data_IF_398234945585
#
_entry.id   IF_398234945585
#
_cell.length_a   1.000
_cell.length_b   1.000
_cell.length_c   1.000
_cell.angle_alpha   90.00
_cell.angle_beta   90.00
_cell.angle_gamma   90.00
#
_symmetry.space_group_name_H-M   'P 1'
#
loop_
_entity.id
_entity.type
_entity.pdbx_description
1 polymer ?
#
# COMPACT_ATOMS: atom_id res chain seq x y z
N UNK A 1 -3.89 -28.24 -27.89
CA UNK A 1 -3.24 -27.80 -26.28
C UNK A 1 -4.01 -28.37 -25.56
N UNK A 2 -3.01 -28.82 -24.33
CA UNK A 2 -3.10 -29.81 -23.41
C UNK A 2 -3.98 -28.96 -22.28
N UNK A 3 -5.36 -29.23 -21.72
CA UNK A 3 -6.23 -28.42 -20.54
C UNK A 3 -5.11 -28.03 -19.84
N UNK A 4 -4.37 -28.60 -19.20
CA UNK A 4 -2.83 -27.99 -18.26
C UNK A 4 -2.34 -26.75 -18.55
N UNK A 5 -2.19 -26.61 -19.49
CA UNK A 5 -1.47 -26.04 -20.37
C UNK A 5 -2.42 -24.35 -20.78
N UNK A 6 -3.69 -24.99 -21.08
CA UNK A 6 -4.78 -23.58 -21.38
C UNK A 6 -5.04 -22.73 -19.87
N UNK A 7 -5.35 -23.47 -18.91
CA UNK A 7 -5.29 -23.00 -17.59
C UNK A 7 -3.70 -21.90 -17.18
N UNK A 8 -2.61 -22.58 -17.25
CA UNK A 8 -1.81 -21.84 -17.09
C UNK A 8 -1.37 -20.89 -17.99
N UNK A 9 -1.56 -20.16 -19.09
CA UNK A 9 -1.58 -19.18 -20.07
C UNK A 9 -2.90 -18.64 -20.22
N UNK A 10 -4.17 -19.06 -19.83
CA UNK A 10 -5.17 -18.17 -19.40
C UNK A 10 -5.18 -16.64 -18.83
N UNK A 11 -4.38 -16.41 -17.93
CA UNK A 11 -4.28 -15.07 -17.23
C UNK A 11 -2.96 -14.35 -18.31
N UNK A 12 -2.37 -14.36 -19.06
CA UNK A 12 -1.82 -13.65 -19.62
C UNK A 12 -2.57 -13.57 -21.09
N UNK A 13 -2.67 -14.47 -21.73
CA UNK A 13 -3.99 -14.06 -22.71
C UNK A 13 -5.19 -13.31 -22.54
N UNK A 14 -5.80 -13.31 -21.13
CA UNK A 14 -6.64 -12.61 -21.07
C UNK A 14 -5.92 -11.21 -20.77
N UNK A 15 -5.07 -11.28 -20.28
CA UNK A 15 -4.14 -9.73 -19.89
C UNK A 15 -3.71 -9.34 -21.12
N UNK A 16 -3.30 -9.59 -22.05
CA UNK A 16 -2.66 -9.32 -23.15
C UNK A 16 -4.43 -8.89 -24.19
N UNK A 17 -5.40 -9.38 -24.24
CA UNK A 17 -6.84 -9.30 -24.33
C UNK A 17 -7.48 -7.96 -24.14
N UNK A 18 -7.30 -8.16 -23.28
CA UNK A 18 -7.26 -6.56 -22.67
C UNK A 18 -7.03 -5.49 -22.81
N UNK A 19 -5.42 -5.71 -22.79
CA UNK A 19 -4.36 -4.36 -23.27
C UNK A 19 -4.76 -3.94 -24.93
N UNK A 20 -4.95 -4.85 -25.40
CA UNK A 20 -5.34 -4.58 -26.90
C UNK A 20 -7.02 -3.80 -26.83
N UNK A 21 -7.41 -4.72 -26.60
CA UNK A 21 -9.21 -3.79 -26.42
C UNK A 21 -9.22 -2.61 -25.83
N UNK A 22 -8.46 -2.19 -24.67
CA UNK A 22 -7.88 -0.99 -24.09
C UNK A 22 -7.27 0.02 -24.99
N UNK A 23 -6.49 -0.32 -25.74
CA UNK A 23 -5.38 0.50 -26.52
C UNK A 23 -6.21 0.77 -27.93
N UNK A 24 -6.99 -0.34 -28.24
CA UNK A 24 -8.30 0.24 -29.35
C UNK A 24 -9.19 1.12 -29.19
N UNK A 25 -9.99 0.76 -27.78
CA UNK A 25 -10.56 1.71 -27.76
C UNK A 25 -9.94 3.01 -27.77
N UNK A 26 -9.10 3.36 -27.15
CA UNK A 26 -8.28 4.67 -26.97
C UNK A 26 -8.17 5.52 -28.15
N UNK A 27 -7.26 4.49 -29.01
CA UNK A 27 -6.81 5.13 -30.24
C UNK A 27 -8.07 5.15 -31.42
N UNK A 28 -8.90 4.08 -31.18
CA UNK A 28 -9.96 4.16 -32.04
C UNK A 28 -11.12 5.64 -31.91
N UNK A 29 -11.58 5.45 -30.89
CA UNK A 29 -12.46 6.66 -30.21
C UNK A 29 -11.96 7.56 -30.20
N UNK A 30 -11.04 7.72 -30.15
CA UNK A 30 -10.19 9.60 -30.45
C UNK A 30 -10.21 10.33 -28.86
N UNK A 31 -10.50 9.51 -27.61
CA UNK A 31 -10.14 9.81 -26.26
C UNK A 31 -9.17 10.90 -25.59
N UNK A 32 -9.67 11.51 -24.89
CA UNK A 32 -8.73 12.29 -24.81
C UNK A 32 -7.78 11.51 -24.02
N UNK A 33 -5.83 12.16 -24.37
CA UNK A 33 -5.33 10.98 -23.59
C UNK A 33 -4.91 11.98 -22.13
N UNK A 34 -5.13 13.21 -21.78
CA UNK A 34 -5.19 13.23 -20.81
C UNK A 34 -5.84 12.54 -19.78
N UNK A 35 -7.30 11.85 -20.05
CA UNK A 35 -8.65 12.00 -19.31
C UNK A 35 -7.99 10.36 -19.56
N UNK A 36 -8.13 9.70 -20.73
CA UNK A 36 -7.31 8.11 -20.37
C UNK A 36 -6.28 7.62 -21.23
N UNK A 37 -5.08 7.49 -21.22
CA UNK A 37 -4.22 7.66 -21.90
C UNK A 37 -4.16 6.12 -22.35
N UNK A 38 -3.55 5.98 -23.70
CA UNK A 38 -3.15 4.59 -24.44
C UNK A 38 -1.84 3.87 -22.98
N UNK A 39 -2.02 2.90 -23.75
CA UNK A 39 -1.23 1.85 -22.72
C UNK A 39 0.10 1.97 -23.33
N UNK A 40 0.35 1.97 -24.47
CA UNK A 40 1.49 2.68 -25.75
C UNK A 40 2.22 4.13 -24.90
N UNK A 41 1.06 4.56 -24.53
CA UNK A 41 1.38 6.05 -24.25
C UNK A 41 2.04 5.97 -22.50
N UNK A 42 1.41 4.98 -21.57
CA UNK A 42 2.20 4.84 -20.33
C UNK A 42 2.86 4.38 -20.49
N UNK A 43 3.67 3.56 -21.58
CA UNK A 43 4.80 3.22 -21.12
C UNK A 43 6.14 3.97 -21.94
N UNK A 44 5.60 4.93 -23.23
CA UNK A 44 6.41 5.99 -23.34
C UNK A 44 6.90 6.78 -22.26
N UNK A 45 5.75 7.38 -21.81
CA UNK A 45 5.66 8.43 -20.31
C UNK A 45 6.46 7.77 -19.40
N UNK A 46 6.58 6.48 -19.07
CA UNK A 46 7.31 5.87 -18.14
C UNK A 46 8.86 5.71 -18.60
N UNK A 47 9.17 5.64 -19.58
CA UNK A 47 10.77 5.30 -20.03
C UNK A 47 10.49 6.95 -20.42
N UNK A 48 10.46 8.07 -20.65
CA UNK A 48 10.70 9.49 -20.42
C UNK A 48 10.98 10.16 -19.02
N UNK A 49 9.63 9.69 -18.01
CA UNK A 49 10.34 10.16 -16.97
C UNK A 49 11.00 9.01 -15.92
N UNK A 50 11.29 8.23 -16.56
CA UNK A 50 12.19 7.55 -16.09
C UNK A 50 12.97 7.40 -14.35
N UNK A 51 13.68 8.51 -14.51
CA UNK A 51 14.60 8.77 -13.49
C UNK A 51 13.63 9.62 -12.37
N UNK A 52 12.32 10.68 -12.52
CA UNK A 52 11.75 11.14 -11.95
C UNK A 52 10.74 9.91 -11.10
N UNK A 53 10.26 9.07 -11.65
CA UNK A 53 9.20 8.11 -11.45
C UNK A 53 9.99 7.00 -9.83
N UNK A 54 11.58 6.38 -10.73
CA UNK A 54 12.01 5.85 -9.90
C UNK A 54 12.43 6.60 -8.72
N UNK A 55 12.89 8.13 -8.91
CA UNK A 55 13.13 8.85 -7.40
C UNK A 55 11.92 8.82 -6.69
N UNK A 56 11.00 9.16 -7.28
CA UNK A 56 9.61 8.78 -6.34
C UNK A 56 9.09 7.99 -5.43
N UNK A 57 9.56 6.48 -6.44
CA UNK A 57 9.59 5.37 -5.69
C UNK A 57 10.08 4.81 -4.84
N UNK A 58 11.56 5.40 -5.41
CA UNK A 58 12.14 5.00 -4.26
C UNK A 58 12.45 5.89 -3.08
N UNK A 59 11.65 7.19 -2.85
CA UNK A 59 11.27 7.72 -1.17
C UNK A 59 10.16 7.05 -0.88
N UNK A 60 9.28 6.74 -1.55
CA UNK A 60 7.93 6.22 -1.05
C UNK A 60 8.45 4.80 -0.30
N UNK A 61 8.92 4.21 -1.10
CA UNK A 61 9.79 2.86 -1.02
C UNK A 61 10.48 2.76 0.97
N UNK A 62 11.25 3.65 0.42
CA UNK A 62 12.40 3.92 1.72
C UNK A 62 11.90 4.29 2.91
N UNK A 63 10.92 5.30 2.74
CA UNK A 63 9.65 6.06 3.85
C UNK A 63 9.10 5.49 4.61
N UNK A 64 8.28 4.06 3.48
CA UNK A 64 7.62 3.10 3.96
C UNK A 64 8.16 2.23 4.33
N UNK A 65 9.39 1.81 4.64
CA UNK A 65 10.30 0.76 5.07
C UNK A 65 11.21 1.13 6.51
N UNK A 66 10.94 2.19 6.59
CA UNK A 66 11.43 2.90 7.70
C UNK A 66 10.42 2.98 8.86
N UNK A 67 9.42 3.25 8.20
CA UNK A 67 7.44 3.16 9.47
C UNK A 67 7.52 1.76 9.45
N UNK A 68 7.66 0.77 8.27
CA UNK A 68 7.39 -0.68 9.11
C UNK A 68 8.46 -0.71 9.73
N UNK A 69 9.70 -0.73 9.53
CA UNK A 69 10.82 -1.21 10.39
C UNK A 69 10.43 -0.81 12.03
N UNK A 70 9.95 0.26 12.11
CA UNK A 70 9.67 0.80 13.14
C UNK A 70 8.53 0.12 13.89
N UNK A 71 7.32 -0.14 13.07
CA UNK A 71 6.23 -0.89 13.98
C UNK A 71 6.54 -1.89 13.86
N UNK A 72 7.07 -2.68 12.91
CA UNK A 72 7.58 -4.25 13.91
C UNK A 72 8.50 -4.12 15.24
N UNK A 73 9.23 -3.31 15.61
CA UNK A 73 9.98 -3.26 16.76
C UNK A 73 9.10 -2.82 17.51
N UNK A 74 8.26 -1.86 17.64
CA UNK A 74 7.15 -1.53 18.40
C UNK A 74 6.48 -1.94 18.88
N UNK A 75 5.40 -2.67 17.86
CA UNK A 75 4.71 -3.45 17.54
C UNK A 75 5.19 -4.95 17.89
N UNK A 76 5.71 -5.33 17.79
CA UNK A 76 6.03 -6.91 18.62
C UNK A 76 6.60 -6.74 19.94
N UNK A 77 6.95 -5.92 20.56
CA UNK A 77 7.66 -5.46 21.37
C UNK A 77 5.53 -5.73 22.76
N UNK A 78 5.21 -4.11 21.72
CA UNK A 78 3.68 -4.30 23.13
C UNK A 78 2.71 -5.17 23.32
N UNK A 79 3.16 -5.97 21.72
CA UNK A 79 2.32 -7.06 21.02
C UNK A 79 2.40 -8.51 22.26
N UNK A 80 4.14 -8.51 22.46
CA UNK A 80 4.48 -9.30 23.44
C UNK A 80 4.05 -8.88 24.83
N UNK A 81 4.19 -8.53 25.29
CA UNK A 81 4.17 -7.39 26.69
C UNK A 81 2.72 -7.73 26.88
N UNK A 82 1.50 -7.50 25.56
CA UNK A 82 -0.14 -7.48 25.93
C UNK A 82 -0.39 -8.85 26.35
N UNK A 83 -0.10 -9.58 25.49
CA UNK A 83 0.07 -10.51 25.23
C UNK A 83 0.53 -12.30 26.36
N UNK A 84 1.40 -11.66 27.05
CA UNK A 84 1.98 -12.19 28.36
C UNK A 84 0.79 -12.28 29.37
N UNK A 85 -0.05 -11.50 29.56
CA UNK A 85 -0.86 -11.51 31.03
C UNK A 85 -1.97 -11.38 30.29
N UNK A 86 -3.11 -12.44 30.81
CA UNK A 86 -4.58 -12.02 30.60
C UNK A 86 -5.42 -10.83 30.48
N UNK A 87 -4.55 -10.46 31.90
CA UNK A 87 -5.28 -8.64 32.54
C UNK A 87 -4.97 -7.48 31.70
N UNK A 88 -3.86 -7.96 31.57
CA UNK A 88 -3.23 -6.56 30.23
C UNK A 88 -4.07 -6.63 28.82
N UNK A 89 -4.23 -7.77 28.15
CA UNK A 89 -4.52 -8.16 27.35
C UNK A 89 -6.56 -7.60 27.32
N UNK A 90 -6.95 -8.25 28.26
CA UNK A 90 -8.58 -7.73 28.50
C UNK A 90 -8.55 -6.61 28.84
N UNK A 91 -7.73 -5.25 29.40
CA UNK A 91 -8.17 -4.22 29.74
C UNK A 91 -7.25 -3.39 28.21
N UNK A 92 -6.18 -3.90 27.55
CA UNK A 92 -6.48 -2.92 26.04
C UNK A 92 -6.46 -3.28 24.63
N UNK A 93 -7.51 -4.68 24.83
CA UNK A 93 -8.28 -4.70 23.44
C UNK A 93 -9.28 -3.86 22.88
N UNK A 94 -9.85 -3.61 24.46
CA UNK A 94 -11.34 -2.62 23.76
C UNK A 94 -10.36 -1.27 23.40
N UNK A 95 -9.18 -0.98 23.78
CA UNK A 95 -8.75 0.22 22.91
C UNK A 95 -8.13 -0.30 21.85
N UNK A 96 -7.50 -1.35 21.43
CA UNK A 96 -6.99 -2.00 20.33
C UNK A 96 -8.37 -1.83 19.59
N UNK A 97 -9.15 -2.22 19.94
CA UNK A 97 -10.28 -2.54 18.57
C UNK A 97 -10.80 -0.96 18.52
N UNK A 98 -10.96 -0.15 19.15
CA UNK A 98 -11.51 0.91 19.13
C UNK A 98 -10.53 1.94 17.80
N UNK A 99 -9.11 1.80 18.09
CA UNK A 99 -7.94 2.51 17.43
C UNK A 99 -8.61 1.90 15.77
N UNK A 100 -8.49 0.94 15.97
CA UNK A 100 -8.26 -0.11 14.96
C UNK A 100 -9.58 0.18 13.85
N UNK A 101 -10.92 0.71 14.47
CA UNK A 101 -12.04 0.97 13.55
C UNK A 101 -11.77 2.63 13.52
N UNK A 102 -10.47 3.33 13.93
CA UNK A 102 -10.80 4.45 13.21
C UNK A 102 -9.61 4.56 11.66
N UNK A 103 -10.32 5.38 10.60
CA UNK A 103 -10.28 5.51 9.44
C UNK A 103 -8.64 6.01 9.56
N UNK A 104 -7.63 5.35 8.96
CA UNK A 104 -6.34 5.51 9.03
C UNK A 104 -5.60 7.26 7.81
N UNK A 105 -6.78 7.01 6.98
CA UNK A 105 -6.90 8.41 6.09
C UNK A 105 -7.34 9.42 7.07
N UNK A 106 -7.71 9.22 8.15
CA UNK A 106 -8.00 10.92 8.87
C UNK A 106 -6.62 11.21 9.87
N UNK A 107 -5.70 10.45 9.99
CA UNK A 107 -4.40 10.70 10.68
C UNK A 107 -3.65 11.44 9.65
N UNK A 108 -4.19 11.45 8.52
CA UNK A 108 -2.78 11.87 7.21
C UNK A 108 -2.76 13.90 7.82
N UNK A 109 -3.54 14.20 7.75
CA UNK A 109 -3.99 15.07 7.33
C UNK A 109 -3.65 16.31 8.80
N UNK A 110 -3.73 15.39 10.19
CA UNK A 110 -2.97 15.77 11.56
C UNK A 110 -2.19 15.47 11.66
N UNK A 111 -1.15 14.51 11.35
CA UNK A 111 0.32 14.71 11.18
C UNK A 111 0.97 15.51 10.30
N UNK A 112 0.33 15.75 9.23
CA UNK A 112 1.08 17.11 8.51
C UNK A 112 0.74 18.33 8.91
N UNK A 113 0.16 18.66 9.85
CA UNK A 113 -0.35 19.89 10.49
C UNK A 113 0.55 19.81 11.43
N UNK A 114 1.06 18.48 12.24
CA UNK A 114 1.82 18.47 13.33
C UNK A 114 3.38 18.48 12.86
N UNK A 115 3.88 17.78 12.33
CA UNK A 115 5.10 17.61 11.44
C UNK A 115 5.39 18.04 10.10
N UNK A 116 4.17 19.47 9.91
CA UNK A 116 4.82 20.06 8.22
C UNK A 116 4.24 18.86 7.28
N UNK A 117 4.77 19.49 5.92
CA UNK A 117 5.08 18.46 4.63
C UNK A 117 6.36 17.94 4.94
N UNK A 118 6.19 16.87 4.50
CA UNK A 118 7.43 15.95 4.44
C UNK A 118 7.35 14.61 4.31
N UNK A 119 8.68 14.42 5.05
CA UNK A 119 9.39 12.79 5.24
C UNK A 119 8.58 12.17 6.35
N UNK A 120 8.29 12.94 7.74
CA UNK A 120 8.11 12.40 8.78
C UNK A 120 6.07 12.21 8.51
N UNK A 121 5.34 13.14 8.52
CA UNK A 121 4.24 12.05 8.26
C UNK A 121 4.01 10.85 7.41
N UNK A 122 4.31 11.03 6.73
CA UNK A 122 4.52 9.59 5.72
C UNK A 122 5.26 8.03 5.99
N UNK A 123 6.17 8.77 6.91
CA UNK A 123 6.98 7.37 7.98
C UNK A 123 5.90 7.36 8.98
N UNK A 124 5.59 8.09 9.94
CA UNK A 124 4.07 8.01 10.68
C UNK A 124 2.90 7.18 10.18
N UNK A 125 2.24 7.21 9.15
CA UNK A 125 1.34 6.75 8.54
C UNK A 125 1.52 5.38 7.70
N UNK A 126 2.79 5.24 7.90
CA UNK A 126 3.34 3.90 7.36
C UNK A 126 3.23 3.09 8.71
N UNK A 127 3.77 3.89 9.61
CA UNK A 127 3.89 3.19 10.96
C UNK A 127 2.87 3.05 11.46
N UNK A 128 1.72 3.55 11.43
CA UNK A 128 0.40 3.73 11.98
C UNK A 128 -0.49 2.55 11.39
N UNK A 129 -0.38 2.19 10.24
CA UNK A 129 -1.33 1.20 9.13
C UNK A 129 -0.29 -0.10 9.41
N UNK A 130 0.82 -0.29 9.96
CA UNK A 130 1.10 -1.49 9.78
C UNK A 130 1.94 -2.01 11.59
N UNK A 131 1.71 -1.17 12.35
CA UNK A 131 1.64 -1.00 13.89
C UNK A 131 0.67 -1.89 14.65
N UNK A 132 -0.66 -1.63 13.98
CA UNK A 132 -1.89 -2.21 14.49
C UNK A 132 -1.91 -3.75 14.78
N UNK A 133 -1.82 -4.36 13.06
CA UNK A 133 -2.27 -5.16 12.65
C UNK A 133 -1.11 -6.26 13.28
N UNK A 134 0.27 -5.40 13.12
CA UNK A 134 1.60 -6.11 14.16
C UNK A 134 1.35 -6.74 15.30
N UNK A 135 0.67 -5.79 16.25
CA UNK A 135 0.39 -5.81 17.50
C UNK A 135 -0.45 -6.72 18.06
N UNK A 136 -1.83 -6.40 17.41
CA UNK A 136 -2.96 -7.46 17.49
C UNK A 136 -2.80 -8.94 17.49
N UNK A 137 -1.81 -8.87 16.12
CA UNK A 137 -1.43 -10.07 15.38
C UNK A 137 -0.55 -10.85 16.58
N UNK A 138 0.41 -10.23 17.30
CA UNK A 138 1.66 -10.95 18.18
C UNK A 138 1.11 -11.13 19.83
N UNK A 139 -0.02 -10.06 19.74
CA UNK A 139 -0.83 -10.43 21.37
C UNK A 139 -1.62 -11.30 21.22
N UNK A 140 -2.46 -11.91 20.10
CA UNK A 140 -3.08 -13.08 19.89
C UNK A 140 -2.55 -14.40 19.84
N UNK A 141 -1.38 -14.10 19.27
CA UNK A 141 0.10 -15.38 19.20
C UNK A 141 -0.34 -16.28 17.85
#
# INVERSE_FOLDING_TARGET
MNKKQMERWSPFLLLIAILVVWEVITSGFGVSEFIFPSPSRIWEQTLEHKTTILGHAWRTYWVTMAGFGIAIVVGVLLGFLIGSSRLAYAAVYPLMTAFNALPKAAFVPILVVWFGIGVGPAILTAFLISFFPIMVNIATG
#
